data_IF_049569534559
#
_entry.id   IF_049569534559
#
_cell.length_a   1.000
_cell.length_b   1.000
_cell.length_c   1.000
_cell.angle_alpha   90.00
_cell.angle_beta   90.00
_cell.angle_gamma   90.00
#
_symmetry.space_group_name_H-M   'P 1'
#
loop_
_entity.id
_entity.type
_entity.pdbx_description
1 polymer ?
#
# COMPACT_ATOMS: atom_id res chain seq x y z
N UNK A 1 0.11 12.14 -27.38
CA UNK A 1 -0.15 12.09 -26.35
C UNK A 1 -1.12 13.28 -25.94
N UNK A 2 -2.03 13.40 -24.87
CA UNK A 2 -2.47 14.47 -25.08
C UNK A 2 -2.18 14.71 -23.15
N UNK A 3 -1.88 15.78 -23.59
CA UNK A 3 -0.36 16.62 -21.76
C UNK A 3 -1.78 16.72 -20.62
N UNK A 4 -1.77 15.42 -19.59
CA UNK A 4 -2.47 15.40 -18.29
C UNK A 4 -2.40 16.89 -17.81
N UNK A 5 -3.37 17.22 -17.54
CA UNK A 5 -3.98 18.62 -16.76
C UNK A 5 -3.31 18.60 -15.37
N UNK A 6 -2.32 19.69 -14.61
CA UNK A 6 -1.57 19.33 -13.51
C UNK A 6 -2.14 18.83 -12.26
N UNK A 7 -3.58 18.82 -12.24
CA UNK A 7 -4.12 18.13 -11.68
C UNK A 7 -4.37 16.56 -11.23
N UNK A 8 -4.51 15.99 -12.61
CA UNK A 8 -4.24 14.60 -13.19
C UNK A 8 -3.02 14.08 -12.34
N UNK A 9 -1.97 14.97 -12.72
CA UNK A 9 -0.70 14.51 -12.29
C UNK A 9 -0.37 14.32 -10.57
N UNK A 10 -0.88 15.14 -9.89
CA UNK A 10 -0.79 15.26 -8.58
C UNK A 10 -1.69 14.17 -8.10
N UNK A 11 -2.95 13.96 -8.50
CA UNK A 11 -3.84 12.80 -7.90
C UNK A 11 -3.16 11.46 -8.50
N UNK A 12 -2.46 11.12 -9.35
CA UNK A 12 -1.53 10.40 -10.01
C UNK A 12 -0.35 9.99 -9.31
N UNK A 13 0.41 10.91 -8.60
CA UNK A 13 1.23 11.10 -7.40
C UNK A 13 1.15 10.67 -5.73
N UNK A 14 -0.76 10.74 -5.61
CA UNK A 14 -0.94 9.84 -4.61
C UNK A 14 -2.15 8.62 -4.27
N UNK A 15 -1.66 8.21 -5.71
CA UNK A 15 -1.56 6.53 -5.87
C UNK A 15 -1.05 6.09 -4.63
N UNK A 16 -1.30 4.95 -4.41
CA UNK A 16 -0.61 3.95 -3.03
C UNK A 16 -0.67 4.17 -2.13
N UNK A 17 -0.18 5.89 -2.11
CA UNK A 17 0.36 6.47 -0.60
C UNK A 17 -0.89 5.56 0.58
N UNK A 18 -2.02 5.04 0.42
CA UNK A 18 -2.84 4.75 1.37
C UNK A 18 -2.09 3.14 1.93
N UNK A 19 -2.21 2.63 0.41
CA UNK A 19 -1.95 1.06 0.19
C UNK A 19 -0.19 0.68 0.75
N UNK A 20 0.68 1.86 0.53
CA UNK A 20 2.03 1.64 1.19
C UNK A 20 1.81 1.96 3.13
N UNK A 21 1.41 3.33 2.86
CA UNK A 21 1.50 3.51 4.29
C UNK A 21 0.55 2.13 5.67
N UNK A 22 -0.30 1.49 5.13
CA UNK A 22 -0.85 0.28 5.38
C UNK A 22 -0.07 -0.70 5.29
N UNK A 23 0.67 -1.18 4.67
CA UNK A 23 1.57 -2.00 4.58
C UNK A 23 2.71 -1.93 5.60
N UNK A 24 3.01 -0.77 5.58
CA UNK A 24 4.12 -0.10 6.39
C UNK A 24 3.77 -0.33 7.93
N UNK A 25 2.35 0.03 8.25
CA UNK A 25 1.55 -0.08 9.09
C UNK A 25 1.51 -1.20 10.08
N UNK A 26 1.08 -2.76 8.79
CA UNK A 26 0.97 -3.89 9.20
C UNK A 26 2.19 -4.81 9.57
N UNK A 27 3.25 -4.44 8.72
CA UNK A 27 4.97 -4.47 8.95
C UNK A 27 5.27 -4.16 10.42
N UNK A 28 5.08 -2.73 10.32
CA UNK A 28 5.48 -2.56 11.84
C UNK A 28 4.60 -3.45 13.56
N UNK A 29 3.36 -3.75 13.03
CA UNK A 29 2.63 -4.75 14.06
C UNK A 29 3.33 -6.01 14.01
N UNK A 30 3.40 -6.44 12.42
CA UNK A 30 3.92 -7.92 12.33
C UNK A 30 5.89 -8.10 13.09
N UNK A 31 6.16 -6.91 13.02
CA UNK A 31 7.81 -6.77 13.45
C UNK A 31 8.20 -6.95 15.27
N UNK A 32 6.33 -6.59 15.41
CA UNK A 32 6.53 -6.53 16.97
C UNK A 32 6.12 -8.31 17.41
N UNK A 33 5.10 -8.73 16.80
CA UNK A 33 4.68 -9.75 16.88
C UNK A 33 5.89 -11.33 17.07
N UNK A 34 6.98 -10.81 15.85
CA UNK A 34 8.01 -11.79 15.53
C UNK A 34 8.98 -11.64 16.76
N UNK A 35 8.94 -10.09 17.09
CA UNK A 35 9.91 -9.71 18.26
C UNK A 35 9.82 -10.45 19.60
N UNK A 36 8.34 -10.55 19.67
CA UNK A 36 7.89 -11.50 20.84
C UNK A 36 7.41 -13.07 21.07
N UNK A 37 7.66 -13.48 20.23
CA UNK A 37 7.86 -14.89 19.79
C UNK A 37 9.06 -15.33 19.48
N UNK A 38 10.24 -14.26 19.57
CA UNK A 38 11.90 -14.97 19.20
C UNK A 38 11.60 -15.06 17.56
N UNK A 39 10.91 -14.88 16.79
CA UNK A 39 11.04 -15.50 15.41
C UNK A 39 12.13 -14.67 14.32
N UNK A 40 12.82 -15.27 14.04
CA UNK A 40 14.23 -14.78 13.40
C UNK A 40 13.70 -14.67 12.20
N UNK A 41 12.47 -15.63 11.22
CA UNK A 41 11.99 -15.25 9.91
C UNK A 41 10.96 -14.33 8.84
N UNK A 42 11.06 -13.31 9.90
CA UNK A 42 10.03 -12.13 9.74
C UNK A 42 8.62 -12.61 8.98
N UNK A 43 8.42 -13.81 9.78
CA UNK A 43 6.99 -14.23 9.05
C UNK A 43 5.95 -13.04 9.23
N UNK A 44 5.74 -12.90 10.79
CA UNK A 44 5.01 -12.16 11.02
C UNK A 44 4.67 -10.77 10.44
N UNK A 45 6.09 -10.00 10.37
CA UNK A 45 6.30 -8.72 9.62
C UNK A 45 5.40 -9.03 7.99
N UNK A 46 6.22 -10.18 7.68
CA UNK A 46 6.02 -10.19 5.65
C UNK A 46 4.35 -10.04 5.82
N UNK A 47 3.61 -11.55 6.99
CA UNK A 47 2.04 -11.72 6.62
C UNK A 47 1.60 -9.98 6.93
N UNK A 48 1.91 -9.28 7.70
CA UNK A 48 1.22 -7.93 8.00
C UNK A 48 1.25 -7.26 6.88
N UNK A 49 2.97 -6.82 6.65
CA UNK A 49 2.82 -6.00 5.59
C UNK A 49 1.79 -6.54 4.44
N UNK A 50 2.02 -7.18 3.99
CA UNK A 50 0.64 -8.00 2.82
C UNK A 50 -0.41 -7.69 3.19
N UNK A 51 -0.89 -8.13 4.55
CA UNK A 51 -2.49 -7.77 4.64
C UNK A 51 -2.62 -6.17 4.87
N UNK A 52 -1.45 -5.38 5.06
CA UNK A 52 -1.79 -4.12 5.39
C UNK A 52 -1.97 -3.68 4.06
N UNK A 53 -1.37 -4.24 2.84
CA UNK A 53 -1.03 -3.62 1.49
C UNK A 53 -2.27 -3.87 1.01
N UNK A 54 -3.30 -4.96 0.99
CA UNK A 54 -4.10 -5.66 0.93
C UNK A 54 -5.65 -4.75 1.06
N UNK A 55 -5.71 -4.39 2.54
CA UNK A 55 -6.19 -3.82 3.45
C UNK A 55 -6.40 -1.70 2.22
N UNK A 56 -5.22 -1.42 2.37
CA UNK A 56 -4.84 0.21 1.89
C UNK A 56 -5.12 -0.16 0.11
N UNK A 57 -5.25 -1.24 -0.56
CA UNK A 57 -5.44 -1.02 -2.11
C UNK A 57 -7.02 -1.14 -1.84
N UNK A 58 -7.64 -2.07 -0.99
CA UNK A 58 -9.50 -1.60 -1.01
C UNK A 58 -10.13 -0.48 -0.63
N UNK A 59 -9.23 0.35 0.04
CA UNK A 59 -9.74 1.87 0.88
C UNK A 59 -9.56 2.74 -0.39
N UNK A 60 -8.19 2.35 -1.27
CA UNK A 60 -8.07 3.29 -1.96
C UNK A 60 -9.19 3.05 -3.71
N UNK A 61 -9.31 2.03 -3.17
CA UNK A 61 -10.85 1.32 -4.56
C UNK A 61 -11.70 1.72 -3.91
N UNK A 62 -12.00 1.63 -2.73
CA UNK A 62 -13.46 2.45 -2.31
C UNK A 62 -13.59 3.88 -2.48
N UNK A 63 -12.62 4.79 -2.02
CA UNK A 63 -12.71 5.71 -2.16
C UNK A 63 -12.33 6.29 -3.40
N UNK A 64 -12.23 5.91 -4.59
CA UNK A 64 -11.96 6.61 -5.87
C UNK A 64 -10.59 6.66 -6.06
N UNK A 65 -9.77 6.42 -4.96
CA UNK A 65 -8.44 6.94 -5.60
C UNK A 65 -7.94 6.24 -6.42
N UNK A 66 -8.09 5.12 -6.36
CA UNK A 66 -7.89 3.58 -7.51
C UNK A 66 -8.11 4.48 -8.67
N UNK A 67 -6.65 4.98 -9.72
CA UNK A 67 -6.71 5.48 -10.95
C UNK A 67 -7.00 3.95 -11.95
N UNK A 68 -7.53 3.58 -12.75
CA UNK A 68 -7.61 2.87 -13.56
C UNK A 68 -6.17 3.33 -14.78
N UNK A 69 -5.43 3.09 -14.28
CA UNK A 69 -3.90 3.46 -14.70
C UNK A 69 -2.69 2.60 -15.18
N UNK A 70 -3.36 1.50 -15.15
CA UNK A 70 -2.22 0.43 -15.78
C UNK A 70 -2.48 0.36 -17.89
N UNK A 71 -1.88 1.77 -18.15
CA UNK A 71 -1.50 1.71 -19.44
C UNK A 71 -0.34 0.93 -19.44
N UNK A 72 0.10 -0.33 -19.76
CA UNK A 72 0.71 -1.09 -20.66
C UNK A 72 1.25 -0.23 -21.60
N UNK A 73 2.35 0.40 -21.77
CA UNK A 73 3.28 0.58 -23.20
C UNK A 73 3.32 -0.99 -23.96
#
# INVERSE_FOLDING_TARGET
>A
MKELNLIEVEQVSGAGAIMDAAGALGAGIGAVIDAINHDLTQSSQNAGQILGENIGKIVETHLGLHFPGSVHF
#
